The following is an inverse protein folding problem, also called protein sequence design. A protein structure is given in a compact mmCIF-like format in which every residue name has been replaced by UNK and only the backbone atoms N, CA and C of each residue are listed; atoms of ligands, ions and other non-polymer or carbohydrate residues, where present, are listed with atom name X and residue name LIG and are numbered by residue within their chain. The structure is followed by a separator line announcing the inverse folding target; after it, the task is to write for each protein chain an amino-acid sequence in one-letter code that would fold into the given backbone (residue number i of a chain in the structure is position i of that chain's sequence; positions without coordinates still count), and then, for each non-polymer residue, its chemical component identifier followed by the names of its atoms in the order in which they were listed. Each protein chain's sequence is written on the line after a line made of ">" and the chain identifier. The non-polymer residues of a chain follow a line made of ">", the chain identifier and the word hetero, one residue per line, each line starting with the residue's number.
data_IF_573748455546
#
_entry.id   IF_573748455546
#
_cell.length_a   1.000
_cell.length_b   1.000
_cell.length_c   1.000
_cell.angle_alpha   90.00
_cell.angle_beta   90.00
_cell.angle_gamma   90.00
#
_symmetry.space_group_name_H-M   'P 1'
#
loop_
_entity.id
_entity.type
_entity.pdbx_description
1 polymer ?
#
# COMPACT_ATOMS: atom_id res chain seq x y z
N UNK A 1 -10.49 12.58 42.57
CA UNK A 1 -11.18 11.89 41.47
C UNK A 1 -12.26 12.78 40.60
N UNK A 2 -13.53 13.24 40.88
CA UNK A 2 -14.37 13.81 40.47
C UNK A 2 -14.35 15.23 39.87
N UNK A 3 -13.37 16.24 40.11
CA UNK A 3 -13.31 17.38 39.14
C UNK A 3 -12.45 18.07 37.79
N UNK A 4 -11.79 16.30 37.73
CA UNK A 4 -11.48 16.53 36.64
C UNK A 4 -12.07 15.77 35.41
N UNK A 5 -12.96 15.14 35.68
CA UNK A 5 -14.41 15.13 34.76
C UNK A 5 -15.39 15.38 34.41
N UNK A 6 -15.52 16.48 35.73
CA UNK A 6 -16.38 17.53 35.32
C UNK A 6 -15.52 18.86 34.26
N UNK A 7 -14.61 18.89 34.64
CA UNK A 7 -13.78 20.00 33.75
C UNK A 7 -13.70 19.53 32.37
N UNK A 8 -13.41 17.86 31.99
CA UNK A 8 -13.59 17.56 30.90
C UNK A 8 -14.86 17.39 30.03
N UNK A 9 -15.78 16.95 30.65
CA UNK A 9 -17.44 16.75 30.42
C UNK A 9 -17.52 18.65 30.00
N UNK A 10 -17.13 19.53 30.62
CA UNK A 10 -17.57 20.84 30.27
C UNK A 10 -16.88 21.20 28.79
N UNK A 11 -15.33 20.77 29.14
CA UNK A 11 -14.63 21.07 27.38
C UNK A 11 -15.21 20.60 26.11
N UNK A 12 -15.59 19.31 26.09
CA UNK A 12 -16.16 18.19 25.76
C UNK A 12 -17.60 18.93 24.88
N UNK A 13 -18.66 19.12 25.73
CA UNK A 13 -19.68 20.14 25.66
C UNK A 13 -19.47 21.41 24.65
N UNK A 14 -17.77 21.94 24.97
CA UNK A 14 -18.06 23.26 24.85
C UNK A 14 -17.62 23.03 23.03
N UNK A 15 -16.50 22.05 22.82
CA UNK A 15 -15.96 21.87 21.40
C UNK A 15 -17.31 20.98 21.09
N UNK A 16 -18.22 20.72 20.94
CA UNK A 16 -19.38 19.87 20.16
C UNK A 16 -20.40 21.32 20.33
N UNK A 17 -20.60 22.22 20.70
CA UNK A 17 -21.18 23.73 20.67
C UNK A 17 -20.45 24.41 20.05
N UNK A 18 -19.42 24.55 19.53
CA UNK A 18 -18.41 25.60 18.89
C UNK A 18 -18.57 25.03 17.29
N UNK A 19 -19.91 26.03 16.90
CA UNK A 19 -19.64 25.63 15.10
C UNK A 19 -18.84 25.43 14.51
N UNK A 20 -17.49 26.67 14.47
CA UNK A 20 -16.58 26.75 13.63
C UNK A 20 -15.67 25.61 13.82
N UNK A 21 -15.47 24.77 15.12
CA UNK A 21 -14.81 23.70 15.43
C UNK A 21 -15.47 22.04 15.11
N UNK A 22 -16.55 22.16 15.72
CA UNK A 22 -17.23 21.21 14.76
C UNK A 22 -17.16 20.61 13.26
N UNK A 23 -16.78 21.42 12.23
CA UNK A 23 -16.47 21.00 10.86
C UNK A 23 -15.01 20.38 11.15
N UNK A 24 -14.22 21.93 11.13
CA UNK A 24 -12.58 20.63 11.59
C UNK A 24 -12.65 19.76 11.96
N UNK A 25 -13.16 19.17 13.12
CA UNK A 25 -12.97 17.87 13.31
C UNK A 25 -13.28 16.80 13.07
N UNK A 26 -14.12 16.43 11.87
CA UNK A 26 -14.99 15.52 11.35
C UNK A 26 -14.24 16.25 9.55
N UNK A 27 -14.19 17.16 9.34
CA UNK A 27 -13.40 17.52 7.92
C UNK A 27 -11.73 17.08 7.62
N UNK A 28 -11.12 16.86 8.75
CA UNK A 28 -9.45 16.88 8.61
C UNK A 28 -9.62 15.18 8.45
N UNK A 29 -10.50 14.50 9.15
CA UNK A 29 -10.52 12.99 9.09
C UNK A 29 -11.18 12.38 8.16
N UNK A 30 -12.32 12.95 7.59
CA UNK A 30 -12.49 12.83 6.22
C UNK A 30 -11.36 12.81 5.33
N UNK A 31 -11.00 13.80 5.24
CA UNK A 31 -10.19 14.15 4.12
C UNK A 31 -9.26 12.86 4.17
N UNK A 32 -8.59 13.07 4.88
CA UNK A 32 -7.28 11.94 5.52
C UNK A 32 -8.10 10.56 5.05
N UNK A 33 -9.17 9.83 5.21
CA UNK A 33 -9.52 8.38 5.17
C UNK A 33 -9.47 8.32 3.00
N UNK A 34 -9.97 9.73 3.10
CA UNK A 34 -10.31 9.85 0.86
C UNK A 34 -9.03 9.40 0.74
N UNK A 35 -7.86 10.21 1.25
CA UNK A 35 -6.22 10.29 0.46
C UNK A 35 -5.80 8.77 1.18
N UNK A 36 -6.44 8.18 2.64
CA UNK A 36 -6.02 7.15 2.55
C UNK A 36 -6.24 5.82 1.88
N UNK A 37 -7.62 5.84 1.15
CA UNK A 37 -8.42 5.42 0.40
C UNK A 37 -8.07 5.28 -0.92
N UNK A 38 -7.82 6.04 -1.51
CA UNK A 38 -6.68 6.46 -2.59
C UNK A 38 -5.12 6.29 -2.68
N UNK A 39 -4.34 6.31 -2.19
CA UNK A 39 -3.03 5.70 -2.08
C UNK A 39 -2.98 4.60 -1.78
N UNK A 40 -3.70 3.96 -0.87
CA UNK A 40 -4.02 2.38 -0.76
C UNK A 40 -4.48 1.53 -1.61
N UNK A 41 -5.08 2.32 -2.67
CA UNK A 41 -5.21 1.92 -4.46
C UNK A 41 -4.73 1.63 -5.22
N UNK A 42 -3.67 2.87 -4.98
CA UNK A 42 -2.69 3.12 -5.86
C UNK A 42 -1.26 2.44 -6.13
N UNK A 43 -0.53 2.33 -4.85
CA UNK A 43 0.46 1.59 -4.64
C UNK A 43 0.71 -0.46 -5.08
N UNK A 44 -1.07 -1.00 -4.14
CA UNK A 44 -0.82 -2.27 -4.31
C UNK A 44 -1.17 -2.68 -5.98
N UNK A 45 -1.63 -2.04 -6.40
CA UNK A 45 -2.04 -2.58 -8.23
C UNK A 45 -0.37 -2.30 -8.87
N UNK A 46 0.26 -1.53 -8.62
CA UNK A 46 1.42 -1.75 -9.63
C UNK A 46 2.71 -1.76 -9.40
N UNK A 47 3.51 -3.02 -8.30
CA UNK A 47 4.36 -3.62 -8.50
C UNK A 47 4.91 -4.25 -9.36
N UNK A 48 5.84 -4.04 -9.73
CA UNK A 48 6.34 -4.29 -11.19
C UNK A 48 7.56 -4.99 -10.60
N UNK A 49 7.12 -6.36 -10.82
CA UNK A 49 8.24 -7.31 -10.48
C UNK A 49 8.88 -8.10 -11.69
N UNK A 50 10.29 -8.18 -12.06
CA UNK A 50 11.22 -8.99 -12.56
C UNK A 50 11.26 -10.66 -12.30
N UNK A 51 11.05 -11.56 -12.80
CA UNK A 51 11.21 -12.79 -12.73
C UNK A 51 11.93 -13.11 -13.53
N UNK A 52 13.10 -14.32 -12.54
CA UNK A 52 14.22 -14.39 -13.12
C UNK A 52 14.01 -16.14 -13.58
N UNK A 53 13.84 -16.56 -14.95
CA UNK A 53 13.64 -17.96 -14.78
C UNK A 53 14.72 -18.79 -15.90
N UNK A 54 15.39 -19.96 -15.03
CA UNK A 54 16.50 -20.75 -15.11
C UNK A 54 15.96 -21.54 -15.94
N UNK A 55 15.55 -22.13 -15.95
CA UNK A 55 14.33 -23.70 -15.81
C UNK A 55 13.40 -23.86 -17.00
N UNK A 56 12.99 -22.42 -17.61
CA UNK A 56 12.12 -21.81 -18.54
C UNK A 56 10.82 -23.27 -18.41
N UNK A 57 10.83 -24.06 -17.70
CA UNK A 57 9.82 -25.36 -17.13
C UNK A 57 8.63 -24.84 -16.76
N UNK A 58 7.31 -25.97 -17.57
CA UNK A 58 6.18 -25.26 -17.74
C UNK A 58 5.59 -25.05 -16.49
N UNK A 59 6.04 -25.63 -15.43
CA UNK A 59 5.84 -25.70 -13.63
C UNK A 59 6.47 -24.02 -13.31
N UNK A 60 7.33 -23.11 -13.70
CA UNK A 60 7.79 -21.93 -13.82
C UNK A 60 7.06 -20.97 -14.38
N UNK A 61 6.30 -21.39 -15.43
CA UNK A 61 5.25 -20.49 -16.49
C UNK A 61 4.38 -20.55 -15.48
N UNK A 62 3.48 -21.52 -14.84
CA UNK A 62 2.24 -21.65 -14.15
C UNK A 62 2.45 -20.71 -13.41
N UNK A 63 3.52 -20.56 -12.12
CA UNK A 63 4.07 -20.06 -11.08
C UNK A 63 3.69 -18.49 -11.33
N UNK A 64 4.67 -18.11 -12.12
CA UNK A 64 4.80 -17.03 -12.72
C UNK A 64 3.26 -16.10 -13.17
N UNK A 65 2.37 -17.00 -13.95
CA UNK A 65 0.71 -17.12 -14.39
C UNK A 65 -0.03 -16.82 -13.37
N UNK A 66 -0.02 -17.09 -12.27
CA UNK A 66 -0.83 -16.91 -10.72
C UNK A 66 -0.24 -16.27 -10.47
N UNK A 67 0.72 -15.42 -10.50
CA UNK A 67 1.34 -14.28 -9.31
C UNK A 67 0.74 -13.01 -10.43
N UNK A 68 0.76 -13.03 -11.53
CA UNK A 68 -0.05 -11.98 -12.80
C UNK A 68 -1.10 -12.20 -12.45
N UNK A 69 -1.61 -13.00 -12.30
CA UNK A 69 -3.14 -13.73 -12.49
C UNK A 69 -4.03 -12.36 -10.83
N UNK A 70 -3.54 -12.78 -9.61
CA UNK A 70 -3.48 -11.85 -8.75
C UNK A 70 -4.10 -10.40 -8.81
N UNK A 71 -3.84 -9.93 -10.09
CA UNK A 71 -4.23 -8.73 -10.51
C UNK A 71 -3.11 -7.21 -9.45
N UNK A 72 -1.93 -8.14 -8.67
CA UNK A 72 -1.48 -7.38 -7.84
C UNK A 72 0.39 -6.80 -8.26
N UNK A 73 0.50 -7.92 -9.02
CA UNK A 73 2.13 -8.12 -9.65
C UNK A 73 1.71 -8.16 -11.21
N UNK A 74 2.69 -7.17 -11.41
CA UNK A 74 2.92 -7.03 -13.69
C UNK A 74 4.30 -7.44 -13.79
N UNK A 75 4.34 -8.34 -14.58
CA UNK A 75 5.80 -8.91 -15.13
C UNK A 75 6.40 -8.09 -15.66
N UNK A 76 7.28 -7.16 -15.60
CA UNK A 76 7.87 -5.93 -16.22
C UNK A 76 9.04 -6.40 -17.46
N UNK A 77 9.70 -7.99 -16.78
CA UNK A 77 11.05 -8.14 -17.37
C UNK A 77 10.75 -9.88 -16.89
N UNK A 78 11.25 -10.48 -17.75
CA UNK A 78 11.86 -12.14 -17.52
C UNK A 78 13.48 -12.06 -17.92
N UNK A 79 14.35 -12.33 -17.23
CA UNK A 79 15.65 -12.69 -16.91
C UNK A 79 16.11 -13.86 -16.46
N UNK A 80 16.39 -14.60 -18.62
CA UNK A 80 17.21 -16.11 -17.79
C UNK A 80 18.50 -16.16 -16.90
N UNK A 81 18.30 -16.38 -15.51
CA UNK A 81 19.42 -16.69 -14.08
C UNK A 81 19.57 -15.29 -13.53
N UNK A 82 19.69 -15.73 -12.25
CA UNK A 82 19.92 -14.82 -10.93
C UNK A 82 21.12 -13.63 -11.12
N UNK A 83 21.88 -13.92 -12.08
CA UNK A 83 22.94 -12.98 -12.63
C UNK A 83 22.60 -11.81 -13.28
N UNK A 84 21.08 -11.54 -14.27
CA UNK A 84 21.15 -10.45 -14.73
C UNK A 84 20.20 -9.75 -14.00
N UNK A 85 19.65 -10.48 -13.11
CA UNK A 85 18.41 -9.59 -12.03
C UNK A 85 19.35 -8.77 -11.21
N UNK A 86 20.76 -9.37 -10.58
CA UNK A 86 21.28 -7.89 -10.18
C UNK A 86 22.08 -7.02 -10.91
N UNK A 87 22.38 -7.32 -12.07
CA UNK A 87 22.29 -5.84 -12.86
C UNK A 87 21.08 -5.48 -13.01
N UNK A 88 20.41 -5.88 -13.19
CA UNK A 88 18.51 -4.52 -13.21
C UNK A 88 18.16 -3.83 -11.77
N UNK A 89 18.84 -4.58 -10.78
CA UNK A 89 18.58 -4.02 -9.49
C UNK A 89 18.98 -2.65 -9.62
N UNK A 90 19.15 -1.91 -10.36
CA UNK A 90 19.96 -0.39 -9.97
C UNK A 90 18.58 0.83 -10.38
N UNK A 91 17.23 0.57 -10.78
CA UNK A 91 16.06 1.08 -10.86
C UNK A 91 15.44 0.34 -9.32
N UNK A 92 14.42 1.45 -8.88
CA UNK A 92 13.68 1.04 -7.89
C UNK A 92 12.66 0.52 -7.72
N UNK A 93 12.92 -0.64 -8.24
CA UNK A 93 11.72 -1.35 -9.27
C UNK A 93 11.47 -2.95 -7.83
N UNK A 94 10.44 -3.03 -7.70
CA UNK A 94 10.49 -4.65 -6.32
C UNK A 94 10.78 -5.75 -7.07
N UNK A 95 11.92 -6.22 -6.69
CA UNK A 95 12.31 -7.54 -7.59
C UNK A 95 11.89 -8.64 -6.85
N UNK A 96 10.98 -9.59 -7.07
CA UNK A 96 11.02 -11.29 -6.46
C UNK A 96 11.67 -12.19 -6.98
N UNK A 97 13.01 -12.69 -6.50
CA UNK A 97 13.89 -13.59 -6.77
C UNK A 97 12.89 -15.14 -6.58
N UNK A 98 12.82 -15.44 -8.13
CA UNK A 98 12.27 -16.87 -7.79
C UNK A 98 13.29 -17.71 -8.88
N UNK A 99 12.94 -19.15 -8.84
CA UNK A 99 13.83 -20.37 -8.66
C UNK A 99 14.25 -20.62 -10.57
#
# INVERSE_FOLDING_TARGET
>A
MSRVLLLAKKEVLQLLRDKRMLPLLFIAPIIQLIMFGYVVQTEVKHIGVIVADSDRSVESQIIADKLTNAGYFEIIKRVDGEQKVAACKRSAEPTIGLI
#
